data_IF_110051527960
#
_entry.id   IF_110051527960
#
_cell.length_a   1.000
_cell.length_b   1.000
_cell.length_c   1.000
_cell.angle_alpha   90.00
_cell.angle_beta   90.00
_cell.angle_gamma   90.00
#
_symmetry.space_group_name_H-M   'P 1'
#
loop_
_entity.id
_entity.type
_entity.pdbx_description
1 polymer ?
#
# COMPACT_ATOMS: atom_id res chain seq x y z
N UNK A 1 -0.13 -5.58 -24.89
CA UNK A 1 -0.06 -7.07 -24.18
C UNK A 1 0.69 -7.17 -23.56
N UNK A 2 1.63 -6.86 -22.98
CA UNK A 2 2.78 -7.20 -22.01
C UNK A 2 2.29 -6.47 -20.72
N UNK A 3 1.70 -5.46 -20.21
CA UNK A 3 0.88 -5.24 -18.97
C UNK A 3 0.22 -6.13 -18.83
N UNK A 4 -1.20 -6.17 -19.02
CA UNK A 4 -2.07 -6.85 -19.26
C UNK A 4 -1.55 -8.43 -18.79
N UNK A 5 -0.65 -9.03 -19.05
CA UNK A 5 0.09 -9.88 -19.00
C UNK A 5 1.00 -9.77 -17.46
N UNK A 6 1.22 -8.93 -17.82
CA UNK A 6 2.17 -8.18 -16.14
C UNK A 6 1.67 -8.39 -15.13
N UNK A 7 0.27 -7.66 -15.53
CA UNK A 7 -0.85 -7.79 -14.42
C UNK A 7 -1.57 -9.24 -14.24
N UNK A 8 -1.96 -9.23 -14.90
CA UNK A 8 -2.13 -11.42 -14.66
C UNK A 8 -1.14 -12.08 -13.98
N UNK A 9 -0.18 -12.16 -14.75
CA UNK A 9 1.18 -12.96 -14.15
C UNK A 9 1.01 -12.16 -12.63
N UNK A 10 1.30 -10.90 -12.18
CA UNK A 10 1.36 -10.35 -10.39
C UNK A 10 -0.22 -11.29 -10.24
N UNK A 11 -1.34 -11.39 -10.37
CA UNK A 11 -2.93 -11.26 -10.01
C UNK A 11 -2.40 -13.20 -9.70
N UNK A 12 -1.88 -13.50 -10.83
CA UNK A 12 -1.62 -15.11 -10.56
C UNK A 12 -0.83 -15.59 -9.79
N UNK A 13 0.12 -14.56 -9.79
CA UNK A 13 1.69 -15.00 -8.66
C UNK A 13 0.95 -14.68 -7.62
N UNK A 14 0.29 -13.81 -7.03
CA UNK A 14 -0.69 -13.26 -5.73
C UNK A 14 -1.48 -14.70 -5.54
N UNK A 15 -2.58 -14.90 -6.02
CA UNK A 15 -3.75 -16.12 -6.23
C UNK A 15 -2.76 -17.08 -5.74
N UNK A 16 -1.49 -17.21 -6.43
CA UNK A 16 -0.99 -18.53 -5.64
C UNK A 16 0.02 -18.49 -4.44
N UNK A 17 0.07 -17.12 -4.12
CA UNK A 17 0.59 -16.50 -2.70
C UNK A 17 0.00 -16.83 -1.57
N UNK A 18 -0.01 -17.75 -0.83
CA UNK A 18 -0.84 -17.75 0.34
C UNK A 18 -2.60 -17.87 0.17
N UNK A 19 -2.84 -18.96 0.18
CA UNK A 19 -4.08 -19.46 0.39
C UNK A 19 -4.65 -18.67 2.13
N UNK A 20 -5.65 -19.02 2.25
CA UNK A 20 -6.52 -18.53 3.66
C UNK A 20 -6.26 -20.43 4.20
N UNK A 21 -6.00 -20.24 5.38
CA UNK A 21 -6.49 -21.44 6.35
C UNK A 21 -7.78 -21.60 6.32
N UNK A 22 -7.86 -23.03 6.30
CA UNK A 22 -8.91 -23.52 6.30
C UNK A 22 -10.22 -23.12 6.92
N UNK A 23 -9.90 -22.59 8.23
CA UNK A 23 -10.48 -21.59 9.77
C UNK A 23 -10.18 -20.67 9.44
N UNK A 24 -9.56 -19.82 8.52
CA UNK A 24 -9.44 -18.34 8.58
C UNK A 24 -10.96 -17.60 8.31
N UNK A 25 -10.92 -16.62 9.96
CA UNK A 25 -11.36 -16.17 9.98
C UNK A 25 -11.51 -14.10 9.48
N UNK A 26 -12.22 -13.60 9.32
CA UNK A 26 -12.23 -12.11 8.47
C UNK A 26 -11.63 -11.29 10.07
N UNK A 27 -10.80 -10.96 9.21
CA UNK A 27 -10.01 -9.16 10.19
C UNK A 27 -10.97 -8.27 10.47
N UNK A 28 -11.92 -8.15 11.23
CA UNK A 28 -12.39 -6.63 11.74
C UNK A 28 -12.12 -6.10 12.39
N UNK A 29 -11.29 -4.91 12.17
CA UNK A 29 -10.55 -3.70 13.04
C UNK A 29 -10.68 -2.47 12.60
N UNK A 30 -10.82 -1.43 13.94
CA UNK A 30 -10.95 -0.44 13.20
C UNK A 30 -9.60 1.02 14.09
N UNK A 31 -10.01 2.25 13.35
CA UNK A 31 -8.39 2.85 14.14
C UNK A 31 -8.24 2.84 15.21
N UNK A 32 -9.14 2.62 16.42
CA UNK A 32 -8.93 2.76 17.63
C UNK A 32 -8.53 0.89 18.47
N UNK A 33 -8.48 0.22 17.22
CA UNK A 33 -7.70 -1.63 17.87
C UNK A 33 -6.86 -1.64 17.03
N UNK A 34 -6.57 -1.44 15.40
CA UNK A 34 -5.73 -1.46 14.82
C UNK A 34 -4.24 -1.06 14.77
N UNK A 35 -3.96 -1.76 16.66
CA UNK A 35 -2.56 -2.15 16.62
C UNK A 35 -1.57 -3.24 16.02
N UNK A 36 -0.33 -3.17 15.63
CA UNK A 36 0.47 -3.70 14.85
C UNK A 36 1.64 -4.38 16.03
N UNK A 37 1.79 -5.70 16.22
CA UNK A 37 2.79 -6.11 16.90
C UNK A 37 3.94 -7.36 16.29
N UNK A 38 4.76 -6.94 16.33
CA UNK A 38 6.26 -8.08 15.99
C UNK A 38 6.32 -9.02 17.09
N UNK A 39 6.66 -10.34 17.36
CA UNK A 39 7.38 -10.87 18.22
C UNK A 39 8.34 -11.69 17.82
N UNK A 40 9.23 -11.64 17.83
CA UNK A 40 10.80 -13.02 17.94
C UNK A 40 10.81 -12.96 16.42
N UNK A 41 10.12 -12.05 15.63
CA UNK A 41 9.94 -12.16 13.85
C UNK A 41 11.51 -12.72 13.14
N UNK A 42 11.87 -14.00 12.48
CA UNK A 42 12.91 -14.25 11.84
C UNK A 42 12.37 -14.04 10.44
N UNK A 43 13.28 -13.51 9.25
CA UNK A 43 12.43 -13.57 7.93
C UNK A 43 14.02 -13.73 6.99
N UNK A 44 14.07 -14.25 6.13
CA UNK A 44 15.07 -14.48 5.15
C UNK A 44 14.48 -14.55 3.71
N UNK A 45 14.51 -13.87 2.27
CA UNK A 45 13.86 -14.55 1.28
C UNK A 45 14.40 -15.83 0.52
N UNK A 46 15.71 -16.13 1.08
CA UNK A 46 16.87 -17.59 0.52
C UNK A 46 17.34 -18.06 1.93
N UNK A 47 17.18 -19.57 1.71
CA UNK A 47 17.66 -20.33 3.47
C UNK A 47 19.14 -19.79 3.50
N UNK A 48 19.86 -19.45 4.82
CA UNK A 48 20.70 -18.80 4.92
C UNK A 48 21.03 -17.60 4.96
N UNK A 49 20.39 -16.69 4.64
CA UNK A 49 20.65 -15.15 3.75
C UNK A 49 19.23 -14.48 5.01
N UNK A 50 19.73 -14.62 6.36
CA UNK A 50 18.14 -13.93 7.05
C UNK A 50 18.23 -12.49 7.16
N UNK A 51 17.39 -11.49 7.16
CA UNK A 51 17.03 -10.41 6.46
C UNK A 51 16.77 -9.74 7.98
N UNK A 52 15.74 -10.42 8.82
CA UNK A 52 14.99 -9.91 9.92
C UNK A 52 15.70 -10.86 10.69
N UNK A 53 16.42 -10.75 12.06
CA UNK A 53 16.81 -11.33 13.38
C UNK A 53 15.98 -10.80 14.50
N UNK A 54 14.97 -11.88 15.29
CA UNK A 54 13.95 -11.52 16.25
C UNK A 54 13.65 -10.57 16.39
N UNK A 55 13.24 -9.41 15.81
CA UNK A 55 12.71 -8.33 15.53
C UNK A 55 10.73 -8.54 16.05
N UNK A 56 11.28 -7.36 16.58
CA UNK A 56 10.51 -7.14 17.85
C UNK A 56 9.92 -5.67 18.43
N UNK A 57 8.42 -5.33 18.19
CA UNK A 57 8.13 -4.09 18.24
C UNK A 57 6.65 -3.89 18.28
N UNK A 58 6.31 -3.07 18.76
CA UNK A 58 4.28 -2.64 19.01
C UNK A 58 4.30 -1.39 18.07
N UNK A 59 3.58 -1.22 17.32
CA UNK A 59 2.79 -0.06 16.97
C UNK A 59 1.73 0.35 17.33
N UNK A 60 0.84 0.92 18.50
CA UNK A 60 -0.03 1.44 19.01
C UNK A 60 -1.02 2.06 18.41
N UNK A 61 -2.50 1.42 18.24
CA UNK A 61 -3.65 1.53 17.48
C UNK A 61 -3.62 3.41 17.32
N UNK A 62 -3.92 4.14 16.06
CA UNK A 62 -4.16 5.95 16.21
C UNK A 62 -2.33 6.18 16.49
N UNK A 63 -1.54 5.58 16.59
CA UNK A 63 -0.34 6.41 16.66
C UNK A 63 0.70 6.27 15.04
N UNK A 64 1.50 7.53 14.70
CA UNK A 64 2.11 7.93 14.14
C UNK A 64 3.23 6.86 14.53
N UNK A 65 3.95 6.09 13.85
CA UNK A 65 5.21 5.87 14.33
C UNK A 65 6.19 5.55 12.80
N UNK A 66 7.52 5.99 13.12
CA UNK A 66 8.65 5.73 12.15
C UNK A 66 9.13 4.57 12.09
N UNK A 67 9.79 3.81 10.96
CA UNK A 67 10.92 3.06 10.62
C UNK A 67 12.03 3.34 10.14
N UNK A 68 12.66 3.68 10.86
CA UNK A 68 14.33 4.03 10.46
C UNK A 68 15.20 3.41 10.02
N UNK A 69 16.49 3.24 9.29
CA UNK A 69 17.20 2.30 9.18
C UNK A 69 17.86 2.84 8.23
N UNK A 70 19.27 2.24 7.38
CA UNK A 70 20.27 1.98 6.33
C UNK A 70 19.36 1.50 5.34
N UNK A 71 19.91 1.74 4.14
CA UNK A 71 19.69 1.02 3.19
C UNK A 71 19.96 -0.56 3.42
N UNK A 72 19.12 -1.54 2.62
CA UNK A 72 18.90 -2.93 2.74
C UNK A 72 18.78 -3.45 4.38
N UNK A 73 18.46 -2.38 5.31
CA UNK A 73 18.13 -3.06 6.52
C UNK A 73 16.53 -3.51 6.77
N UNK A 74 16.34 -3.81 5.60
CA UNK A 74 14.78 -4.95 6.02
C UNK A 74 12.89 -4.05 6.30
N UNK A 75 13.80 -2.72 5.94
CA UNK A 75 12.11 -1.72 6.19
C UNK A 75 11.31 -2.41 5.01
N UNK A 76 11.44 -2.40 3.86
CA UNK A 76 10.81 -2.99 2.80
C UNK A 76 10.09 -4.42 3.29
N UNK A 77 11.12 -5.53 3.71
CA UNK A 77 10.22 -6.28 3.95
C UNK A 77 9.28 -6.67 5.27
N UNK A 78 9.29 -5.99 6.10
CA UNK A 78 8.02 -5.72 7.04
C UNK A 78 7.02 -5.01 6.58
N UNK A 79 7.12 -4.07 5.56
CA UNK A 79 5.84 -4.20 4.65
C UNK A 79 5.38 -5.23 4.08
N UNK A 80 5.75 -6.42 3.33
CA UNK A 80 5.62 -7.51 2.96
C UNK A 80 4.99 -8.27 3.82
N UNK A 81 5.48 -8.68 4.70
CA UNK A 81 5.57 -9.50 5.93
C UNK A 81 4.24 -8.98 6.17
N UNK A 82 3.81 -7.67 6.41
CA UNK A 82 2.13 -6.73 7.24
C UNK A 82 1.31 -7.02 5.89
N UNK A 83 1.36 -7.60 5.11
CA UNK A 83 0.97 -7.93 3.67
C UNK A 83 0.77 -9.23 3.33
N UNK A 84 1.33 -9.45 4.00
CA UNK A 84 1.25 -11.50 4.13
C UNK A 84 1.81 -12.14 2.73
N UNK A 85 2.47 -11.29 2.12
CA UNK A 85 3.58 -11.58 0.55
C UNK A 85 3.78 -12.64 1.31
N UNK A 86 5.11 -12.53 2.30
CA UNK A 86 5.35 -13.78 2.76
C UNK A 86 5.21 -14.04 4.40
N UNK A 87 5.69 -15.39 4.53
CA UNK A 87 5.26 -15.55 6.15
C UNK A 87 6.79 -15.65 6.66
N UNK A 88 6.79 -14.88 7.87
CA UNK A 88 8.13 -15.25 8.75
C UNK A 88 8.17 -16.66 8.82
N UNK A 89 9.45 -16.88 8.91
CA UNK A 89 10.41 -18.28 9.13
C UNK A 89 9.98 -18.78 10.52
N UNK A 90 10.14 -17.85 11.86
CA UNK A 90 9.60 -18.03 12.91
C UNK A 90 9.17 -16.81 13.70
N UNK A 91 8.42 -16.71 15.11
CA UNK A 91 7.48 -15.43 15.25
C UNK A 91 6.43 -15.11 15.00
N UNK A 92 6.03 -14.08 15.53
CA UNK A 92 4.55 -13.78 14.70
C UNK A 92 4.40 -12.30 14.73
N UNK A 93 3.22 -11.92 13.56
CA UNK A 93 2.68 -11.02 13.59
C UNK A 93 1.54 -10.67 13.56
N UNK A 94 1.03 -9.49 14.72
CA UNK A 94 -0.64 -9.41 15.53
C UNK A 94 -0.53 -8.59 14.73
N UNK A 95 -2.13 -7.88 13.97
CA UNK A 95 -2.81 -7.23 14.11
C UNK A 95 -4.42 -6.84 15.14
N UNK A 96 -4.09 -6.05 15.75
CA UNK A 96 -5.17 -5.95 17.08
C UNK A 96 -5.42 -7.07 17.57
N UNK A 97 -4.02 -7.32 17.96
CA UNK A 97 -3.88 -8.98 18.90
C UNK A 97 -4.23 -10.32 18.38
N UNK A 98 -4.48 -9.98 16.59
CA UNK A 98 -4.86 -11.68 15.46
C UNK A 98 -4.17 -11.46 15.23
N UNK A 99 -3.23 -13.23 15.27
CA UNK A 99 -2.30 -13.05 14.46
C UNK A 99 -2.46 -13.28 12.87
N UNK A 100 -1.79 -12.60 11.72
CA UNK A 100 -2.15 -12.33 10.67
C UNK A 100 -2.32 -13.65 9.92
N UNK A 101 -1.39 -14.79 10.59
CA UNK A 101 -1.77 -15.87 9.65
C UNK A 101 -2.73 -17.07 9.61
N UNK A 102 -4.08 -16.73 10.68
CA UNK A 102 -5.10 -17.30 11.32
C UNK A 102 -6.33 -16.52 10.75
N UNK A 103 -6.39 -15.34 9.89
CA UNK A 103 -7.09 -14.41 9.31
C UNK A 103 -7.46 -14.40 7.87
N UNK A 104 -8.44 -14.01 7.24
CA UNK A 104 -8.75 -13.93 5.83
C UNK A 104 -7.92 -12.77 5.01
N UNK A 105 -7.72 -13.18 4.12
CA UNK A 105 -6.30 -12.57 3.43
C UNK A 105 -6.53 -10.91 2.64
N UNK A 106 -7.81 -11.17 2.65
CA UNK A 106 -8.56 -10.21 1.68
C UNK A 106 -9.30 -8.97 2.73
N UNK A 107 -9.73 -9.64 3.95
CA UNK A 107 -9.96 -8.83 5.38
C UNK A 107 -8.79 -8.23 5.75
N UNK A 108 -7.22 -8.83 6.01
CA UNK A 108 -6.19 -7.99 6.30
C UNK A 108 -6.00 -7.09 5.34
N UNK A 109 -5.73 -7.06 4.18
CA UNK A 109 -5.79 -6.42 2.95
C UNK A 109 -6.48 -5.02 2.55
N UNK A 110 -7.36 -5.41 2.98
CA UNK A 110 -8.53 -4.18 3.29
C UNK A 110 -8.60 -3.12 4.70
N UNK A 111 -8.03 -3.90 5.58
CA UNK A 111 -7.68 -3.03 6.90
C UNK A 111 -6.58 -2.28 6.42
N UNK A 112 -5.55 -2.08 5.33
CA UNK A 112 -4.30 -1.87 5.01
C UNK A 112 -4.44 -0.64 4.15
N UNK A 113 -3.64 0.60 3.70
CA UNK A 113 -3.79 1.20 2.59
C UNK A 113 -2.34 1.49 2.69
N UNK A 114 -1.56 1.24 1.12
CA UNK A 114 -0.01 1.85 1.60
C UNK A 114 0.29 2.97 0.32
N UNK A 115 0.97 3.82 0.71
CA UNK A 115 1.51 4.80 0.03
C UNK A 115 2.75 4.49 -0.75
N UNK A 116 3.31 3.55 -1.70
CA UNK A 116 4.52 3.04 -2.30
C UNK A 116 5.58 4.33 -2.56
N UNK A 117 6.49 4.08 -2.64
CA UNK A 117 8.29 4.55 -3.36
C UNK A 117 7.91 5.14 -4.77
N UNK A 118 7.57 4.08 -5.71
CA UNK A 118 6.88 3.88 -6.94
C UNK A 118 5.57 3.94 -6.75
N UNK A 119 4.66 5.03 -7.28
CA UNK A 119 3.67 5.06 -7.70
C UNK A 119 3.69 4.69 -9.22
N UNK A 120 2.37 3.30 -9.29
CA UNK A 120 2.68 3.20 -10.80
C UNK A 120 1.03 3.70 -11.20
N UNK A 121 0.59 3.82 -12.48
CA UNK A 121 -0.73 4.16 -13.32
C UNK A 121 -0.96 3.10 -14.18
N UNK A 122 -2.22 2.87 -13.90
CA UNK A 122 -2.92 2.46 -15.16
C UNK A 122 -2.49 3.20 -16.95
N UNK A 123 -2.73 2.38 -17.80
CA UNK A 123 -3.02 3.23 -19.09
C UNK A 123 -4.29 3.36 -19.55
N UNK A 124 -4.77 4.22 -18.21
CA UNK A 124 -6.05 4.27 -18.53
C UNK A 124 -6.81 6.15 -18.11
N UNK A 125 -7.58 6.49 -17.77
CA UNK A 125 -8.35 8.22 -16.93
C UNK A 125 -7.28 8.22 -15.94
N UNK A 126 -7.06 9.30 -15.75
CA UNK A 126 -6.94 9.55 -13.97
C UNK A 126 -8.10 9.42 -13.04
N UNK A 127 -9.51 9.48 -13.88
CA UNK A 127 -10.85 9.31 -12.91
C UNK A 127 -10.30 7.68 -12.66
N UNK A 128 -9.90 6.97 -13.78
CA UNK A 128 -9.69 5.17 -13.15
C UNK A 128 -8.86 5.09 -12.10
N UNK A 129 -7.51 5.68 -12.19
CA UNK A 129 -6.57 5.77 -11.70
C UNK A 129 -6.76 5.74 -10.39
N UNK A 130 -7.53 7.00 -9.96
CA UNK A 130 -8.20 7.69 -8.12
C UNK A 130 -8.82 6.65 -8.02
N UNK A 131 -9.91 6.00 -8.74
CA UNK A 131 -10.98 4.89 -7.92
C UNK A 131 -10.39 3.94 -8.08
N UNK A 132 -9.51 3.34 -8.67
CA UNK A 132 -8.40 1.82 -8.04
C UNK A 132 -8.05 1.83 -6.67
N UNK A 133 -8.30 3.36 -5.65
CA UNK A 133 -8.51 3.20 -4.39
C UNK A 133 -9.15 2.33 -3.87
N UNK A 134 -10.39 2.51 -4.42
CA UNK A 134 -11.92 1.87 -4.18
C UNK A 134 -12.95 2.32 -4.84
N UNK A 135 -13.12 1.11 -6.19
CA UNK A 135 -14.16 0.75 -6.81
C UNK A 135 -15.76 1.21 -6.48
N UNK A 136 -16.29 1.04 -4.94
CA UNK A 136 -17.10 1.17 -4.59
C UNK A 136 -17.52 2.59 -4.34
N UNK A 137 -16.54 3.58 -4.43
CA UNK A 137 -17.08 5.01 -4.61
C UNK A 137 -17.97 5.48 -5.51
N UNK A 138 -18.38 6.53 -5.16
CA UNK A 138 -18.92 7.72 -6.17
C UNK A 138 -17.50 8.69 -6.82
N UNK A 139 -17.89 9.05 -8.34
CA UNK A 139 -17.15 10.08 -8.61
C UNK A 139 -16.65 11.40 -7.35
N UNK A 140 -17.70 11.68 -6.92
CA UNK A 140 -17.92 13.11 -5.71
C UNK A 140 -16.92 12.77 -4.57
N UNK A 141 -16.86 11.08 -4.17
CA UNK A 141 -15.79 10.57 -3.71
C UNK A 141 -14.08 11.11 -3.84
N UNK A 142 -14.47 10.40 -5.06
CA UNK A 142 -12.72 10.11 -5.98
C UNK A 142 -12.31 11.66 -6.18
N UNK A 143 -13.01 12.44 -6.41
CA UNK A 143 -12.97 14.31 -6.42
C UNK A 143 -12.52 14.71 -5.29
N UNK A 144 -13.24 14.52 -4.14
CA UNK A 144 -13.09 14.86 -2.63
C UNK A 144 -11.24 14.16 -2.60
N UNK A 145 -11.11 13.03 -2.39
CA UNK A 145 -9.85 12.27 -2.37
C UNK A 145 -8.62 12.93 -3.06
N UNK A 146 -8.88 13.69 -4.15
CA UNK A 146 -8.11 14.22 -4.94
C UNK A 146 -7.83 15.70 -4.64
N UNK A 147 -9.02 16.20 -3.72
CA UNK A 147 -8.65 17.37 -3.40
C UNK A 147 -7.85 17.68 -2.02
N UNK A 148 -7.81 16.24 -1.48
CA UNK A 148 -7.25 16.06 -0.09
C UNK A 148 -5.69 15.56 -0.08
N UNK A 149 -5.56 15.03 -1.31
CA UNK A 149 -4.22 14.80 -1.42
C UNK A 149 -3.59 15.89 -2.68
N UNK A 150 -4.31 17.25 -2.75
CA UNK A 150 -3.60 18.55 -3.45
C UNK A 150 -3.30 17.84 -5.25
N UNK A 151 -4.41 17.57 -5.60
CA UNK A 151 -3.95 16.92 -6.97
C UNK A 151 -4.85 17.29 -7.86
N UNK A 152 -6.06 17.76 -6.99
CA UNK A 152 -7.64 18.49 -7.97
C UNK A 152 -6.97 19.15 -9.08
N UNK A 153 -6.20 20.64 -8.23
CA UNK A 153 -5.63 21.81 -9.04
C UNK A 153 -4.96 21.73 -10.79
N UNK A 154 -4.38 20.96 -10.28
CA UNK A 154 -2.98 20.66 -11.73
C UNK A 154 -4.22 19.63 -12.40
N UNK A 155 -4.79 18.29 -12.47
CA UNK A 155 -5.97 17.76 -12.87
C UNK A 155 -7.02 18.75 -13.78
N UNK A 156 -7.40 19.68 -12.80
CA UNK A 156 -8.86 20.58 -13.20
C UNK A 156 -7.83 21.78 -14.48
N UNK A 157 -6.66 21.78 -14.58
CA UNK A 157 -6.14 22.28 -15.54
C UNK A 157 -6.24 21.61 -16.86
N UNK A 158 -6.35 20.38 -17.16
CA UNK A 158 -5.99 19.59 -18.26
C UNK A 158 -7.14 19.57 -18.97
N UNK A 159 -7.16 19.85 -20.68
CA UNK A 159 -7.94 19.82 -21.13
C UNK A 159 -9.31 18.84 -20.93
N UNK A 160 -8.77 17.34 -20.67
CA UNK A 160 -10.05 16.79 -20.54
C UNK A 160 -9.92 16.33 -19.06
N UNK A 161 -9.64 17.25 -17.73
CA UNK A 161 -9.91 17.00 -16.40
C UNK A 161 -9.61 15.66 -15.77
N UNK A 162 -10.29 15.49 -15.31
CA UNK A 162 -10.37 13.51 -14.64
C UNK A 162 -9.76 12.79 -15.94
N UNK A 163 -11.12 12.92 -17.21
CA UNK A 163 -11.08 12.22 -18.54
C UNK A 163 -9.37 12.15 -19.16
N UNK A 164 -8.64 12.73 -18.57
CA UNK A 164 -7.23 12.97 -19.12
C UNK A 164 -6.30 11.08 -19.17
N UNK A 165 -6.38 10.92 -20.12
CA UNK A 165 -5.59 9.25 -20.00
C UNK A 165 -4.00 9.65 -20.04
N UNK A 166 -3.96 8.92 -19.00
CA UNK A 166 -2.45 8.52 -18.25
C UNK A 166 -1.85 7.35 -18.58
N UNK A 167 -0.37 7.23 -18.13
CA UNK A 167 0.41 5.83 -18.68
C UNK A 167 1.44 6.04 -19.67
N UNK A 168 1.57 4.51 -20.07
CA UNK A 168 2.80 4.71 -21.58
C UNK A 168 2.57 5.59 -22.45
N UNK A 169 1.42 5.37 -23.30
CA UNK A 169 0.79 5.74 -24.31
C UNK A 169 0.03 7.26 -23.62
N UNK A 170 -0.19 7.53 -22.50
CA UNK A 170 -1.46 8.64 -21.76
C UNK A 170 -0.30 9.71 -21.92
N UNK A 171 -1.03 11.38 -21.18
CA UNK A 171 -0.11 12.28 -20.71
C UNK A 171 1.05 11.56 -19.64
N UNK A 172 2.32 12.05 -19.95
CA UNK A 172 3.26 12.12 -18.76
C UNK A 172 3.00 12.30 -17.55
N UNK A 173 2.68 12.05 -16.47
CA UNK A 173 2.48 12.89 -15.30
C UNK A 173 3.70 13.03 -14.26
N UNK A 174 3.97 13.86 -13.90
CA UNK A 174 5.28 14.28 -12.87
C UNK A 174 5.09 13.39 -11.73
N UNK A 175 6.56 12.78 -11.09
CA UNK A 175 6.71 11.83 -9.84
C UNK A 175 5.77 12.55 -8.89
N UNK A 176 5.57 13.70 -8.36
CA UNK A 176 5.14 14.15 -7.46
C UNK A 176 2.96 14.32 -7.77
N UNK A 177 3.11 14.21 -8.89
CA UNK A 177 1.54 14.05 -9.22
C UNK A 177 1.34 12.59 -9.13
N UNK A 178 1.98 11.33 -9.68
CA UNK A 178 2.01 10.05 -9.78
C UNK A 178 1.63 9.87 -7.86
N UNK A 179 2.75 10.54 -7.01
CA UNK A 179 2.56 10.26 -5.75
C UNK A 179 1.33 11.16 -5.16
N UNK A 180 1.07 12.28 -5.52
CA UNK A 180 -0.28 12.41 -5.24
C UNK A 180 -1.48 11.27 -5.66
N UNK A 181 -1.59 11.30 -6.61
CA UNK A 181 -2.32 9.67 -7.18
C UNK A 181 -2.48 8.66 -5.83
N UNK A 182 -1.00 8.46 -5.57
CA UNK A 182 -1.36 7.13 -4.55
C UNK A 182 -1.72 7.80 -3.41
N UNK A 183 -1.85 9.14 -3.17
CA UNK A 183 -1.84 9.17 -1.52
C UNK A 183 -3.88 9.28 -1.73
N UNK A 184 -3.97 9.96 -3.25
CA UNK A 184 -5.14 9.95 -3.18
C UNK A 184 -6.24 8.83 -2.67
N UNK A 185 -5.28 7.64 -3.47
CA UNK A 185 -5.92 6.24 -3.64
C UNK A 185 -6.03 5.52 -1.91
N UNK A 186 -5.40 6.30 -1.27
CA UNK A 186 -4.90 5.59 0.48
C UNK A 186 -5.82 6.36 1.38
N UNK A 187 -6.51 7.81 0.76
CA UNK A 187 -7.35 8.39 1.39
C UNK A 187 -8.49 7.69 1.02
N UNK A 188 -9.28 7.43 -0.01
CA UNK A 188 -10.21 6.89 -0.88
C UNK A 188 -10.44 5.73 0.04
N UNK A 189 -9.17 4.61 0.08
CA UNK A 189 -9.53 3.33 0.67
C UNK A 189 -9.75 3.54 1.93
N UNK A 190 -9.55 4.37 2.94
CA UNK A 190 -10.03 4.69 3.95
C UNK A 190 -9.58 3.59 5.34
N UNK A 191 -8.32 2.89 4.94
CA UNK A 191 -8.27 1.66 5.83
C UNK A 191 -7.73 2.11 7.58
N UNK A 192 -8.00 1.64 8.32
CA UNK A 192 -7.38 1.69 9.72
C UNK A 192 -5.98 2.04 9.97
N UNK A 193 -5.12 1.12 8.88
CA UNK A 193 -3.97 1.37 9.04
C UNK A 193 -3.17 2.08 7.62
N UNK A 194 -2.58 2.71 7.88
CA UNK A 194 -1.68 3.64 6.08
C UNK A 194 -0.25 3.48 6.90
N UNK A 195 0.44 2.97 5.57
CA UNK A 195 1.42 2.96 5.73
C UNK A 195 2.49 3.69 4.30
N UNK A 196 3.07 4.43 5.10
CA UNK A 196 4.05 5.18 3.54
C UNK A 196 5.59 4.67 3.91
N UNK A 197 5.88 4.06 2.58
CA UNK A 197 6.79 3.78 2.26
C UNK A 197 7.72 4.63 1.10
N UNK A 198 8.98 5.10 1.79
CA UNK A 198 10.14 6.04 1.40
C UNK A 198 9.28 7.34 1.02
N UNK A 199 7.64 7.10 1.01
CA UNK A 199 7.16 8.39 0.37
C UNK A 199 7.32 10.10 0.57
N UNK A 200 8.89 10.70 1.19
CA UNK A 200 9.20 11.96 0.95
C UNK A 200 10.14 12.10 0.19
N UNK A 201 10.74 11.08 -0.26
CA UNK A 201 11.86 11.46 -1.36
C UNK A 201 11.31 12.30 -2.74
N UNK A 202 10.13 12.08 -3.34
CA UNK A 202 9.87 12.28 -4.32
C UNK A 202 9.46 13.83 -4.47
N UNK A 203 8.53 14.43 -3.19
CA UNK A 203 8.39 15.94 -2.96
C UNK A 203 9.28 16.59 -2.67
N UNK A 204 10.59 16.17 -2.28
CA UNK A 204 11.81 17.03 -1.79
C UNK A 204 11.97 18.11 -3.00
N UNK A 205 11.90 17.97 -4.18
CA UNK A 205 12.20 18.46 -5.52
C UNK A 205 11.48 19.98 -5.71
N UNK A 206 10.56 19.98 -4.73
CA UNK A 206 9.41 21.52 -4.86
C UNK A 206 9.96 22.39 -4.17
N UNK A 207 10.89 22.49 -2.83
CA UNK A 207 10.83 23.00 -2.09
C UNK A 207 12.09 23.52 -2.36
N UNK A 208 13.14 23.37 -2.56
CA UNK A 208 14.27 24.34 -3.47
C UNK A 208 14.51 25.40 -4.43
N UNK A 209 13.78 26.36 -4.29
CA UNK A 209 14.28 27.52 -4.93
C UNK A 209 13.99 28.64 -4.21
#
# INVERSE_FOLDING_TARGET
MTIFYSIYVLYFIFANLNQNRTDAVPLSISKENASIEFRNVNFGYQSGKPILNDLSFIVPAGKKVAIVGGSGSGKSTIIRLLFRFFEPTSGEILIGGKNIKDVDIDSLRKCMAVVPQDSVLFHDTIMYNLHYGDMSKSESEVVEAAKLAELHNSVSKLPNGYLTQVGERGLMISGGEKQRVSIARAILKDSPILIFDEATSSLDSITEQ
#
